data_IF_976516346680
#
_entry.id   IF_976516346680
#
_cell.length_a   1.000
_cell.length_b   1.000
_cell.length_c   1.000
_cell.angle_alpha   90.00
_cell.angle_beta   90.00
_cell.angle_gamma   90.00
#
_symmetry.space_group_name_H-M   'P 1'
#
loop_
_entity.id
_entity.type
_entity.pdbx_description
1 polymer ?
#
# COMPACT_ATOMS: atom_id res chain seq x y z
N UNK A 1 -33.85 16.57 30.05
CA UNK A 1 -34.56 15.29 29.49
C UNK A 1 -33.71 14.42 28.43
N UNK A 2 -32.84 13.67 28.13
CA UNK A 2 -32.44 13.21 26.48
C UNK A 2 -31.35 13.61 25.98
N UNK A 3 -29.61 13.82 25.98
CA UNK A 3 -29.35 12.42 26.22
C UNK A 3 -29.12 11.79 24.75
N UNK A 4 -27.60 11.81 24.13
CA UNK A 4 -27.42 10.47 23.20
C UNK A 4 -27.47 10.94 21.76
N UNK A 5 -26.54 11.46 20.50
CA UNK A 5 -26.15 10.27 20.18
C UNK A 5 -24.68 10.62 19.52
N UNK A 6 -23.55 10.06 20.31
CA UNK A 6 -22.55 10.46 19.82
C UNK A 6 -22.33 8.95 18.54
N UNK A 7 -21.44 9.58 17.30
CA UNK A 7 -21.07 8.60 16.47
C UNK A 7 -19.73 9.28 15.49
N UNK A 8 -18.71 8.44 15.94
CA UNK A 8 -17.63 7.95 15.02
C UNK A 8 -16.37 8.53 15.49
N UNK A 9 -15.67 8.18 16.49
CA UNK A 9 -14.39 8.11 16.92
C UNK A 9 -13.66 7.69 15.83
N UNK A 10 -13.05 7.93 14.35
CA UNK A 10 -12.11 7.98 14.18
C UNK A 10 -10.38 8.66 14.47
N UNK A 11 -9.90 7.67 14.93
CA UNK A 11 -9.26 8.27 15.95
C UNK A 11 -7.76 9.04 14.55
N UNK A 12 -8.44 10.38 14.67
CA UNK A 12 -6.79 11.05 13.53
C UNK A 12 -5.80 11.43 14.37
N UNK A 13 -5.04 9.68 14.49
CA UNK A 13 -3.64 9.37 14.55
C UNK A 13 -3.02 10.98 13.91
N UNK A 14 -2.85 11.90 15.23
CA UNK A 14 -2.23 13.08 15.19
C UNK A 14 -0.36 12.94 14.88
N UNK A 15 -0.26 12.80 13.93
CA UNK A 15 1.37 12.83 13.29
C UNK A 15 2.61 13.16 14.22
N UNK A 16 2.02 13.99 14.98
CA UNK A 16 3.01 14.49 15.68
C UNK A 16 3.27 13.15 17.14
N UNK A 17 2.66 12.42 17.46
CA UNK A 17 3.18 11.44 18.18
C UNK A 17 3.45 9.89 17.75
N UNK A 18 3.33 9.65 16.67
CA UNK A 18 3.88 8.86 15.82
C UNK A 18 5.10 8.46 16.14
N UNK A 19 5.84 6.81 16.28
CA UNK A 19 7.06 6.89 16.77
C UNK A 19 7.77 6.36 15.16
N UNK A 20 9.37 6.82 15.18
CA UNK A 20 9.94 6.50 13.96
C UNK A 20 9.67 5.15 14.01
N UNK A 21 9.50 4.86 12.91
CA UNK A 21 9.78 3.03 12.57
C UNK A 21 8.18 2.44 12.71
N UNK A 22 7.72 3.01 12.65
CA UNK A 22 5.54 2.67 13.25
C UNK A 22 5.53 2.35 11.34
N UNK A 23 4.85 0.43 11.62
CA UNK A 23 4.42 0.28 10.12
C UNK A 23 2.90 0.42 10.22
N UNK A 24 2.40 1.81 8.92
CA UNK A 24 1.49 2.23 8.64
C UNK A 24 0.90 1.22 7.88
N UNK A 25 -0.75 1.51 7.95
CA UNK A 25 -1.42 0.41 6.50
C UNK A 25 -2.69 1.61 6.42
N UNK A 26 -3.22 2.25 5.28
CA UNK A 26 -4.22 2.71 4.87
C UNK A 26 -5.19 1.46 4.09
N UNK A 27 -6.44 1.70 4.29
CA UNK A 27 -7.66 0.74 4.09
C UNK A 27 -7.93 1.76 2.37
N UNK A 28 -7.26 0.88 1.19
CA UNK A 28 -8.23 1.15 -0.02
C UNK A 28 -9.13 0.86 -0.53
N UNK A 29 -9.78 1.54 -1.79
CA UNK A 29 -10.68 0.13 -2.42
C UNK A 29 -9.80 -1.03 -2.99
N UNK A 30 -10.10 -2.44 -2.68
CA UNK A 30 -9.56 -3.34 -2.88
C UNK A 30 -8.32 -4.05 -2.13
N UNK A 31 -7.69 -3.45 -1.33
CA UNK A 31 -6.24 -3.66 -1.08
C UNK A 31 -5.92 -2.79 0.34
N UNK A 32 -5.31 -3.39 1.49
CA UNK A 32 -4.02 -2.39 2.12
C UNK A 32 -2.81 -2.08 1.30
N UNK A 33 -2.65 -0.94 1.98
CA UNK A 33 -1.62 -0.07 1.96
C UNK A 33 -0.79 0.12 2.61
N UNK A 34 0.43 -0.54 2.46
CA UNK A 34 1.52 -0.15 3.60
C UNK A 34 2.79 0.20 3.72
N UNK A 35 3.23 0.92 4.62
CA UNK A 35 3.99 1.52 4.63
C UNK A 35 4.72 2.11 6.14
N UNK A 36 6.00 2.61 6.15
CA UNK A 36 7.05 2.82 7.40
C UNK A 36 7.18 4.10 7.55
N UNK A 37 6.45 4.59 8.90
CA UNK A 37 6.88 6.04 9.79
C UNK A 37 8.71 6.06 9.22
N UNK A 38 8.78 7.46 8.97
CA UNK A 38 10.28 7.63 9.27
C UNK A 38 10.80 8.57 10.14
N UNK A 39 9.50 9.29 10.26
CA UNK A 39 9.63 10.82 11.15
C UNK A 39 9.23 12.01 10.56
N UNK A 40 8.99 13.18 11.06
CA UNK A 40 9.23 14.71 10.29
C UNK A 40 7.44 14.29 9.14
N UNK A 41 6.78 13.64 9.41
CA UNK A 41 5.17 13.61 8.68
C UNK A 41 5.84 12.81 7.31
N UNK A 42 6.67 11.51 7.35
CA UNK A 42 6.69 10.82 5.88
C UNK A 42 7.39 10.16 6.26
N UNK A 43 6.59 9.37 5.05
CA UNK A 43 6.43 7.66 5.34
C UNK A 43 6.91 7.16 3.78
N UNK A 44 7.72 5.99 3.87
CA UNK A 44 8.24 5.26 3.36
C UNK A 44 7.34 3.72 2.53
N UNK A 45 7.53 3.60 1.65
CA UNK A 45 6.38 2.40 0.91
C UNK A 45 6.90 2.36 -0.43
N UNK A 46 6.45 1.12 -0.87
CA UNK A 46 6.49 0.78 -2.53
C UNK A 46 5.25 1.68 -3.30
N UNK A 47 5.90 2.25 -4.32
CA UNK A 47 4.89 3.40 -4.77
C UNK A 47 3.93 2.39 -5.83
N UNK A 48 4.27 1.14 -6.22
CA UNK A 48 3.56 0.16 -7.01
C UNK A 48 1.95 0.67 -7.54
N UNK A 49 1.13 -0.40 -6.81
CA UNK A 49 -0.25 -0.01 -6.94
C UNK A 49 -1.22 0.99 -6.24
N UNK A 50 -0.54 2.24 -5.72
CA UNK A 50 -0.81 3.09 -5.03
C UNK A 50 -1.09 4.30 -6.24
N UNK A 51 -0.53 4.68 -7.24
CA UNK A 51 -0.44 5.48 -8.47
C UNK A 51 -1.17 5.20 -9.68
N UNK A 52 -0.91 3.38 -10.19
CA UNK A 52 -0.71 2.99 -11.34
C UNK A 52 -0.73 1.76 -11.53
N UNK A 53 -1.71 1.05 -12.24
CA UNK A 53 -1.86 -0.26 -12.46
C UNK A 53 -0.34 -1.28 -12.57
N UNK A 54 0.90 -0.47 -12.09
CA UNK A 54 2.04 -0.54 -12.24
C UNK A 54 3.10 -1.00 -11.40
N UNK A 55 3.95 -1.39 -11.97
CA UNK A 55 5.09 -1.10 -10.61
C UNK A 55 5.71 0.24 -10.24
N UNK A 56 5.81 0.84 -9.16
CA UNK A 56 6.48 2.16 -8.79
C UNK A 56 7.26 1.78 -7.55
N UNK A 57 8.67 3.15 -7.60
CA UNK A 57 9.60 2.67 -6.80
C UNK A 57 9.40 2.31 -5.22
N UNK A 58 10.16 1.98 -4.37
CA UNK A 58 10.40 2.31 -3.19
C UNK A 58 10.56 4.09 -3.24
N UNK A 59 9.60 4.72 -2.05
CA UNK A 59 10.03 6.13 -2.08
C UNK A 59 9.53 7.02 -1.01
N UNK A 60 9.60 8.09 -0.87
CA UNK A 60 9.46 8.41 0.40
C UNK A 60 8.29 9.70 0.13
N UNK A 61 6.67 9.67 0.36
CA UNK A 61 5.94 10.93 0.95
C UNK A 61 5.49 11.50 1.46
N UNK A 62 4.68 12.46 2.05
CA UNK A 62 3.89 13.17 2.94
C UNK A 62 3.25 11.87 3.55
N UNK A 63 2.68 11.84 5.12
CA UNK A 63 1.41 11.02 5.69
C UNK A 63 0.37 11.00 4.45
N UNK A 64 0.08 12.56 4.38
CA UNK A 64 -1.14 12.79 3.84
C UNK A 64 -1.17 12.09 2.38
N UNK A 65 0.03 12.38 1.65
CA UNK A 65 0.08 11.54 0.05
C UNK A 65 0.08 9.91 0.36
N UNK A 66 0.60 9.45 1.48
CA UNK A 66 0.55 8.10 1.57
C UNK A 66 -0.79 7.96 2.23
N UNK A 67 -1.78 8.43 2.67
CA UNK A 67 -3.59 8.17 3.35
C UNK A 67 -4.01 8.69 2.59
N UNK A 68 -3.52 9.95 1.39
CA UNK A 68 -4.69 9.95 0.40
C UNK A 68 -6.13 9.68 0.67
N UNK A 69 -6.17 10.66 1.87
CA UNK A 69 -7.70 11.31 1.82
C UNK A 69 -8.37 9.74 2.96
N UNK A 70 -7.92 8.66 3.42
CA UNK A 70 -8.48 7.36 4.14
C UNK A 70 -7.79 7.08 5.22
N UNK A 71 -8.32 6.84 5.79
CA UNK A 71 -8.27 6.45 7.71
C UNK A 71 -6.38 5.95 7.74
N UNK A 72 -5.34 6.20 8.93
CA UNK A 72 -4.40 5.70 8.65
C UNK A 72 -4.74 4.41 10.24
N UNK A 73 -3.63 3.50 9.85
CA UNK A 73 -4.25 2.35 10.74
C UNK A 73 -2.16 1.94 11.23
N UNK A 74 -1.77 1.62 12.55
CA UNK A 74 -0.55 1.00 13.12
C UNK A 74 -0.72 -0.49 13.33
N UNK A 75 -0.28 -0.61 12.74
CA UNK A 75 0.09 -2.18 12.76
C UNK A 75 0.92 -2.78 13.44
N UNK A 76 0.79 -3.81 14.21
CA UNK A 76 1.40 -4.06 15.53
C UNK A 76 2.14 -5.33 15.02
N UNK A 77 3.41 -5.48 15.49
CA UNK A 77 3.94 -6.95 15.65
C UNK A 77 4.91 -7.12 16.76
N UNK A 78 3.88 -7.87 17.44
CA UNK A 78 4.57 -8.83 18.75
C UNK A 78 5.84 -9.82 18.29
N UNK A 79 5.98 -9.98 17.51
CA UNK A 79 7.70 -11.21 17.21
C UNK A 79 8.60 -9.61 16.87
N UNK A 80 8.29 -8.39 16.32
CA UNK A 80 9.33 -7.50 16.01
C UNK A 80 11.02 -7.98 16.22
N UNK A 81 11.49 -7.80 15.25
CA UNK A 81 12.86 -8.22 15.16
C UNK A 81 13.85 -6.91 15.72
N UNK A 82 13.78 -5.71 14.81
CA UNK A 82 14.26 -4.36 14.44
C UNK A 82 12.74 -3.48 15.21
N UNK A 83 12.80 -2.36 15.43
CA UNK A 83 12.00 -1.57 15.93
C UNK A 83 12.50 -0.04 16.01
N UNK A 84 11.64 1.18 16.17
CA UNK A 84 12.09 2.53 15.78
C UNK A 84 13.27 2.55 14.80
N UNK A 85 14.13 3.37 15.14
CA UNK A 85 15.22 3.72 14.42
C UNK A 85 15.45 2.78 13.18
N UNK A 86 15.41 1.84 13.45
CA UNK A 86 16.32 0.57 12.57
C UNK A 86 15.52 0.25 11.68
N UNK A 87 13.79 0.48 12.04
CA UNK A 87 13.05 -0.12 10.81
C UNK A 87 13.21 1.05 10.05
N UNK A 88 13.07 2.13 10.32
CA UNK A 88 13.28 3.26 9.22
C UNK A 88 14.85 3.16 8.08
N UNK A 89 15.55 3.12 9.16
CA UNK A 89 17.03 2.50 8.30
C UNK A 89 16.97 1.95 7.69
N UNK A 90 16.35 0.27 7.64
CA UNK A 90 15.99 -0.76 6.47
C UNK A 90 15.05 -0.27 5.51
N UNK A 91 13.62 0.33 5.73
CA UNK A 91 13.01 0.90 4.78
C UNK A 91 13.96 2.22 4.18
N UNK A 92 14.94 2.59 4.52
CA UNK A 92 15.32 3.88 3.52
C UNK A 92 16.77 3.01 2.62
N UNK A 93 17.53 2.20 3.17
CA UNK A 93 18.12 1.02 2.41
C UNK A 93 17.09 0.73 1.27
N UNK A 94 16.39 0.70 1.03
CA UNK A 94 14.95 -0.07 -0.32
C UNK A 94 15.27 0.91 -0.87
N UNK A 95 15.07 2.74 -0.63
CA UNK A 95 14.85 3.79 -1.52
C UNK A 95 15.37 3.54 -3.01
N UNK A 96 14.61 3.63 -3.53
CA UNK A 96 14.54 3.89 -5.86
C UNK A 96 14.11 2.22 -5.86
N UNK A 97 14.19 1.57 -5.03
CA UNK A 97 14.09 -0.34 -5.51
C UNK A 97 12.85 -0.22 -6.38
N UNK A 98 12.88 -0.78 -7.92
CA UNK A 98 12.08 -0.95 -8.99
C UNK A 98 11.26 -2.15 -9.14
N UNK A 99 11.86 -3.33 -8.23
CA UNK A 99 11.28 -4.78 -8.46
C UNK A 99 10.08 -5.11 -7.83
N UNK A 100 8.86 -4.37 -8.16
CA UNK A 100 7.57 -4.69 -7.37
C UNK A 100 7.08 -5.79 -8.35
N UNK A 101 6.35 -6.90 -7.20
CA UNK A 101 5.64 -7.77 -7.48
C UNK A 101 4.54 -7.89 -6.85
N UNK A 102 3.32 -7.81 -7.17
CA UNK A 102 1.95 -7.87 -6.87
C UNK A 102 2.11 -8.84 -5.75
N UNK A 103 1.99 -10.19 -5.50
CA UNK A 103 2.29 -11.11 -4.79
C UNK A 103 3.41 -11.56 -3.98
N UNK A 104 4.66 -10.94 -4.22
CA UNK A 104 5.49 -11.44 -3.49
C UNK A 104 6.44 -10.12 -3.20
N UNK A 105 6.64 -9.64 -3.69
CA UNK A 105 7.69 -8.00 -3.35
C UNK A 105 6.58 -6.37 -3.77
N UNK A 106 5.78 -6.79 -2.57
CA UNK A 106 5.11 -5.50 -2.77
C UNK A 106 5.18 -4.54 -1.32
N UNK A 107 4.57 -3.54 -1.07
CA UNK A 107 4.06 -3.14 0.31
C UNK A 107 4.27 -3.42 1.49
N UNK A 108 3.38 -4.54 1.50
CA UNK A 108 3.52 -5.59 2.56
C UNK A 108 5.31 -6.17 3.15
N UNK A 109 5.36 -6.69 2.05
CA UNK A 109 6.49 -7.58 2.10
C UNK A 109 7.92 -6.40 2.65
N UNK A 110 7.82 -5.37 1.79
CA UNK A 110 8.90 -4.63 2.12
C UNK A 110 8.99 -3.89 3.93
N UNK A 111 7.24 -3.70 4.32
CA UNK A 111 7.42 -3.28 5.76
C UNK A 111 8.16 -4.68 6.75
N UNK A 112 7.06 -5.94 6.68
CA UNK A 112 7.51 -6.92 7.48
C UNK A 112 8.98 -7.51 7.02
N UNK A 113 9.90 -7.17 5.86
CA UNK A 113 11.36 -7.39 6.12
C UNK A 113 12.07 -6.10 7.28
N UNK A 114 11.29 -5.21 6.69
CA UNK A 114 11.65 -4.04 7.58
C UNK A 114 11.73 -4.10 9.21
N UNK A 115 10.55 -4.61 9.53
CA UNK A 115 10.62 -5.43 11.21
C UNK A 115 10.96 -6.60 11.68
N UNK A 116 10.75 -7.68 10.54
CA UNK A 116 11.07 -9.41 11.04
C UNK A 116 12.53 -9.46 10.44
N UNK A 117 12.92 -8.63 9.42
CA UNK A 117 14.22 -8.99 9.04
C UNK A 117 14.11 -10.71 7.60
N UNK A 118 13.19 -10.97 7.57
CA UNK A 118 12.88 -12.07 6.75
C UNK A 118 12.44 -11.35 5.51
N UNK A 119 13.60 -11.62 4.60
CA UNK A 119 13.27 -11.26 2.76
C UNK A 119 13.07 -12.21 1.93
N UNK A 120 11.99 -12.99 2.53
CA UNK A 120 11.06 -13.89 1.87
C UNK A 120 9.76 -14.20 2.56
N UNK A 121 8.82 -14.27 1.17
CA UNK A 121 7.57 -14.22 1.48
C UNK A 121 7.14 -15.42 1.69
N UNK A 122 6.19 -15.72 2.56
CA UNK A 122 5.11 -16.68 3.14
C UNK A 122 4.47 -17.51 1.89
N UNK A 123 4.33 -16.21 0.91
CA UNK A 123 3.16 -17.26 -0.24
C UNK A 123 4.11 -17.82 -0.93
N UNK A 124 5.70 -17.22 -1.29
CA UNK A 124 6.64 -17.98 -1.98
C UNK A 124 7.17 -19.19 -1.49
N UNK A 125 7.79 -19.24 -0.07
CA UNK A 125 7.25 -20.31 0.56
C UNK A 125 6.27 -21.41 0.58
N UNK A 126 5.01 -21.01 1.13
CA UNK A 126 4.11 -21.75 0.56
C UNK A 126 3.83 -22.33 -0.86
N UNK A 127 4.30 -21.61 -2.04
CA UNK A 127 4.17 -22.04 -3.41
C UNK A 127 5.54 -22.95 -3.70
N UNK A 128 6.67 -22.54 -2.96
CA UNK A 128 7.46 -24.09 -2.78
C UNK A 128 7.35 -25.02 -2.02
N UNK A 129 6.67 -25.03 -1.19
CA UNK A 129 6.30 -26.31 -0.15
C UNK A 129 4.96 -27.04 -0.74
N UNK A 130 4.36 -26.33 -1.64
CA UNK A 130 2.70 -26.74 -2.55
C UNK A 130 2.83 -26.17 -3.47
N UNK A 131 3.00 -26.86 -4.93
CA UNK A 131 2.75 -26.95 -6.24
C UNK A 131 1.29 -26.63 -6.35
N UNK A 132 0.58 -27.15 -6.00
CA UNK A 132 -0.67 -27.21 -6.73
C UNK A 132 -1.11 -25.61 -6.31
N UNK A 133 -0.79 -24.66 -4.93
CA UNK A 133 -0.96 -23.61 -5.08
C UNK A 133 -0.48 -22.60 -5.70
N UNK A 134 0.86 -23.16 -5.78
CA UNK A 134 1.53 -22.50 -7.62
C UNK A 134 0.60 -22.46 -8.50
N UNK A 135 0.20 -23.63 -8.65
CA UNK A 135 -0.93 -23.69 -9.98
C UNK A 135 -2.69 -23.01 -9.80
N UNK A 136 -3.18 -23.39 -8.87
CA UNK A 136 -4.04 -21.85 -8.16
C UNK A 136 -3.79 -20.61 -8.13
N UNK A 137 -2.60 -19.98 -8.00
CA UNK A 137 -2.12 -18.56 -8.05
C UNK A 137 -2.10 -18.18 -9.34
N UNK A 138 -1.05 -19.00 -10.36
CA UNK A 138 -1.03 -19.30 -11.37
C UNK A 138 -2.32 -18.93 -12.39
N UNK A 139 -3.13 -20.29 -12.09
CA UNK A 139 -4.55 -19.58 -12.66
C UNK A 139 -5.32 -18.50 -12.79
N UNK A 140 -5.58 -18.55 -11.38
CA UNK A 140 -5.96 -17.20 -11.03
C UNK A 140 -5.73 -15.97 -11.94
N UNK A 141 -4.50 -15.51 -11.76
CA UNK A 141 -3.86 -14.84 -12.84
C UNK A 141 -3.98 -14.78 -14.12
N UNK A 142 -4.07 -16.13 -15.05
CA UNK A 142 -4.41 -16.39 -16.27
C UNK A 142 -6.35 -15.94 -16.42
N UNK A 143 -6.82 -16.17 -15.73
CA UNK A 143 -8.35 -15.86 -15.72
C UNK A 143 -8.02 -14.02 -15.59
N UNK A 144 -7.51 -13.85 -14.51
CA UNK A 144 -7.74 -12.39 -14.45
C UNK A 144 -7.53 -12.00 -15.75
N UNK A 145 -6.04 -12.02 -15.93
CA UNK A 145 -5.66 -11.56 -17.55
C UNK A 145 -6.79 -11.56 -18.77
N UNK A 146 -7.34 -13.19 -18.82
CA UNK A 146 -8.47 -13.15 -19.54
C UNK A 146 -9.75 -12.78 -19.94
N UNK A 147 -9.87 -12.57 -18.62
CA UNK A 147 -11.49 -11.79 -18.43
C UNK A 147 -10.96 -9.94 -18.63
N UNK A 148 -9.58 -9.73 -18.30
CA UNK A 148 -9.25 -8.18 -18.99
C UNK A 148 -8.89 -8.16 -20.00
N UNK A 149 -9.57 -9.03 -20.96
CA UNK A 149 -9.00 -9.29 -22.29
C UNK A 149 -9.98 -8.56 -23.51
N UNK A 150 -10.84 -8.53 -22.79
CA UNK A 150 -12.73 -9.05 -23.27
C UNK A 150 -13.50 -7.71 -22.71
N UNK A 151 -13.01 -6.56 -22.40
CA UNK A 151 -13.68 -5.54 -22.11
C UNK A 151 -13.54 -4.50 -23.51
N UNK A 152 -14.39 -4.00 -24.58
CA UNK A 152 -13.90 -3.21 -25.48
C UNK A 152 -13.59 -1.83 -24.02
N UNK A 153 -12.96 -1.11 -24.60
CA UNK A 153 -12.73 0.52 -23.89
C UNK A 153 -13.99 1.30 -24.05
N UNK A 154 -14.76 2.10 -23.18
CA UNK A 154 -15.76 2.76 -23.13
C UNK A 154 -15.32 3.83 -24.31
N UNK A 155 -16.25 3.98 -25.47
CA UNK A 155 -15.60 4.97 -26.43
C UNK A 155 -16.18 6.59 -25.35
N UNK A 156 -15.00 7.26 -25.38
CA UNK A 156 -14.79 8.66 -24.77
C UNK A 156 -15.75 9.30 -25.50
N UNK A 157 -17.42 9.70 -25.15
CA UNK A 157 -17.91 10.77 -26.19
C UNK A 157 -17.68 12.00 -25.27
N UNK A 158 -16.49 12.63 -26.62
CA UNK A 158 -16.14 14.34 -26.64
C UNK A 158 -17.27 14.94 -26.76
N UNK A 159 -17.77 15.20 -25.16
CA UNK A 159 -18.94 16.51 -25.39
C UNK A 159 -17.67 17.62 -25.48
N UNK A 160 -17.93 18.52 -26.49
CA UNK A 160 -18.00 19.44 -26.90
C UNK A 160 -18.11 21.05 -25.75
N UNK A 161 -17.71 21.59 -24.97
CA UNK A 161 -17.81 22.88 -24.50
C UNK A 161 -17.86 23.68 -25.22
N UNK A 162 -18.96 24.78 -25.24
CA UNK A 162 -18.94 25.92 -25.77
C UNK A 162 -18.13 26.93 -24.95
N UNK A 163 -17.08 27.83 -25.57
CA UNK A 163 -16.53 28.79 -25.14
C UNK A 163 -17.25 30.11 -25.55
N UNK A 164 -17.34 30.89 -24.38
CA UNK A 164 -18.25 31.74 -24.18
C UNK A 164 -17.55 33.37 -25.06
N UNK A 165 -17.78 33.90 -26.02
CA UNK A 165 -17.01 34.37 -26.72
C UNK A 165 -16.83 36.38 -26.25
N UNK A 166 -15.52 36.77 -25.84
CA UNK A 166 -15.23 37.87 -25.06
C UNK A 166 -15.46 38.70 -26.36
N UNK A 167 -16.48 39.59 -25.72
CA UNK A 167 -16.68 40.76 -26.22
C UNK A 167 -17.80 41.71 -25.81
#
# INVERSE_FOLDING_TARGET
MGQHEESGCTDIVFTRDLPVGTHLATRRPGYMHHGIYIGSGRVIHYAGLSRHLGSGPVEAVSIEDFSAGFGLQVVQHLQARYTGLEVARRAASRLGEQNYKLLTNNCEHLCLWCVLGQGRSHQVDACIRNPARAVCVLFALLVCKLVRGGMPAPAARSVEVPVPALN
#
